data_IF_827819001275
#
_entry.id   IF_827819001275
#
_cell.length_a   1.000
_cell.length_b   1.000
_cell.length_c   1.000
_cell.angle_alpha   90.00
_cell.angle_beta   90.00
_cell.angle_gamma   90.00
#
_symmetry.space_group_name_H-M   'P 1'
#
loop_
_entity.id
_entity.type
_entity.pdbx_description
1 polymer ?
#
# COMPACT_ATOMS: atom_id res chain seq x y z
N UNK A 1 12.78 -13.33 4.24
CA UNK A 1 11.31 -12.26 3.92
C UNK A 1 10.67 -11.72 2.84
N UNK A 2 9.45 -12.08 2.95
CA UNK A 2 9.03 -11.14 1.61
C UNK A 2 8.88 -9.87 1.46
N UNK A 3 9.28 -9.52 -0.11
CA UNK A 3 9.82 -8.02 -0.51
C UNK A 3 8.43 -7.43 -0.22
N UNK A 4 8.63 -6.47 0.63
CA UNK A 4 7.60 -5.65 1.35
C UNK A 4 6.84 -4.64 -0.17
N UNK A 5 7.77 -4.32 -1.13
CA UNK A 5 7.66 -3.44 -2.19
C UNK A 5 7.00 -4.32 -3.31
N UNK A 6 7.21 -5.55 -3.45
CA UNK A 6 6.07 -6.76 -4.10
C UNK A 6 4.64 -6.78 -3.82
N UNK A 7 4.72 -6.36 -2.51
CA UNK A 7 3.43 -6.75 -1.47
C UNK A 7 2.50 -5.87 -1.96
N UNK A 8 2.97 -4.79 -1.56
CA UNK A 8 2.28 -3.17 -1.69
C UNK A 8 1.76 -2.57 -3.40
N UNK A 9 2.65 -3.51 -4.44
CA UNK A 9 2.23 -3.58 -5.54
C UNK A 9 1.61 -4.20 -5.98
N UNK A 10 1.03 -5.75 -5.74
CA UNK A 10 0.08 -6.65 -5.60
C UNK A 10 -1.06 -6.30 -4.61
N UNK A 11 -0.92 -5.31 -3.52
CA UNK A 11 -2.23 -5.13 -3.05
C UNK A 11 -3.00 -4.23 -3.93
N UNK A 12 -2.05 -3.12 -4.60
CA UNK A 12 -2.39 -1.57 -5.01
C UNK A 12 -3.27 -2.47 -6.80
N UNK A 13 -2.69 -3.43 -7.27
CA UNK A 13 -3.01 -4.14 -8.50
C UNK A 13 -4.46 -4.74 -8.88
N UNK A 14 -4.50 -6.01 -7.11
CA UNK A 14 -5.70 -6.42 -7.29
C UNK A 14 -6.58 -5.59 -6.20
N UNK A 15 -6.44 -4.41 -6.08
CA UNK A 15 -7.34 -3.21 -6.10
C UNK A 15 -7.67 -2.19 -7.39
N UNK A 16 -6.98 -2.69 -8.22
CA UNK A 16 -7.64 -2.16 -9.57
C UNK A 16 -6.87 -0.71 -9.46
N UNK A 17 -6.23 0.33 -8.56
CA UNK A 17 -5.89 1.10 -8.12
C UNK A 17 -4.02 2.11 -8.48
N UNK A 18 -4.25 3.04 -9.12
CA UNK A 18 -3.08 3.67 -9.25
C UNK A 18 -2.15 4.18 -8.12
N UNK A 19 -1.04 4.92 -8.57
CA UNK A 19 -0.02 4.64 -7.17
C UNK A 19 -0.41 6.00 -6.28
N UNK A 20 -0.91 6.78 -6.80
CA UNK A 20 -1.27 8.01 -6.39
C UNK A 20 -2.74 7.98 -5.47
N UNK A 21 -3.63 7.00 -6.13
CA UNK A 21 -4.73 6.98 -5.14
C UNK A 21 -4.34 5.56 -4.29
N UNK A 22 -3.26 5.19 -4.46
CA UNK A 22 -3.02 4.35 -2.91
C UNK A 22 -1.84 4.96 -1.80
N UNK A 23 -1.41 6.35 -2.26
CA UNK A 23 -0.83 7.33 -1.50
C UNK A 23 -1.68 7.70 -1.00
N UNK A 24 -2.67 8.60 -1.33
CA UNK A 24 -3.67 8.91 -0.93
C UNK A 24 -4.66 7.97 0.31
N UNK A 25 -5.06 6.91 0.12
CA UNK A 25 -5.43 5.35 1.29
C UNK A 25 -4.78 5.62 2.07
N UNK A 26 -3.47 5.48 2.33
CA UNK A 26 -2.28 5.43 2.92
C UNK A 26 -1.81 7.06 3.91
N UNK A 27 -2.50 7.71 3.10
CA UNK A 27 -1.93 9.15 3.95
C UNK A 27 -0.52 9.43 3.40
N UNK A 28 -0.13 9.34 2.73
CA UNK A 28 1.24 9.85 2.23
C UNK A 28 1.76 10.51 1.20
N UNK A 29 2.85 11.31 0.76
CA UNK A 29 2.96 11.64 -1.04
C UNK A 29 3.13 10.67 -2.12
N UNK A 30 2.98 10.72 -2.77
CA UNK A 30 2.81 9.69 -4.07
C UNK A 30 4.01 9.61 -4.30
N UNK A 31 5.04 10.41 -3.99
CA UNK A 31 6.98 9.91 -3.99
C UNK A 31 7.44 9.23 -2.82
N UNK A 32 6.68 9.49 -1.75
CA UNK A 32 6.79 8.44 -0.59
C UNK A 32 6.75 6.95 -0.96
N UNK A 33 5.39 6.64 -1.48
CA UNK A 33 4.33 5.37 -1.96
C UNK A 33 5.19 4.75 -3.61
N UNK A 34 6.14 5.61 -4.23
CA UNK A 34 6.67 5.39 -5.09
C UNK A 34 7.90 4.88 -4.74
N UNK A 35 8.68 5.29 -3.59
CA UNK A 35 10.05 4.77 -2.97
C UNK A 35 9.39 3.77 -2.40
N UNK A 36 8.41 3.06 -2.42
CA UNK A 36 7.97 2.04 -1.07
C UNK A 36 7.98 1.54 -2.23
N UNK A 37 7.54 0.97 -3.56
CA UNK A 37 7.24 0.42 -4.38
C UNK A 37 8.61 -0.30 -5.48
N UNK A 38 9.67 0.83 -5.26
CA UNK A 38 10.88 0.88 -5.50
C UNK A 38 11.51 -0.01 -4.76
N UNK A 39 11.28 -0.38 -3.44
CA UNK A 39 12.47 -1.24 -2.09
C UNK A 39 13.06 -0.23 -1.54
N UNK A 40 13.07 0.94 -1.71
CA UNK A 40 13.71 2.10 -0.20
C UNK A 40 13.01 1.72 1.39
N UNK A 41 13.85 1.72 1.74
CA UNK A 41 13.96 1.14 3.11
C UNK A 41 13.05 1.79 3.94
N UNK A 42 11.73 1.05 4.36
CA UNK A 42 10.99 1.60 5.55
C UNK A 42 11.19 1.13 6.99
N UNK A 43 10.99 2.19 8.35
CA UNK A 43 11.67 1.61 9.49
C UNK A 43 10.01 0.77 10.07
N UNK A 44 9.38 0.83 9.03
CA UNK A 44 7.81 0.48 9.87
C UNK A 44 6.70 -0.33 9.49
N UNK A 45 7.43 -1.81 8.56
CA UNK A 45 6.69 -2.40 7.64
C UNK A 45 5.77 -3.14 8.08
N UNK A 46 5.88 -3.32 9.39
CA UNK A 46 4.53 -4.17 10.32
C UNK A 46 3.24 -2.64 9.73
N UNK A 47 3.85 -2.29 10.31
CA UNK A 47 2.15 -1.18 10.43
C UNK A 47 1.77 -0.58 9.20
N UNK A 48 2.46 -1.02 7.68
CA UNK A 48 1.91 -0.73 6.54
C UNK A 48 1.04 -1.72 6.35
N UNK A 49 0.99 -3.23 6.79
CA UNK A 49 0.58 -4.12 6.48
C UNK A 49 -1.08 -4.61 7.21
N UNK A 50 -0.49 -3.67 8.41
CA UNK A 50 -2.26 -3.85 9.33
C UNK A 50 -3.28 -2.82 8.51
N UNK A 51 -2.19 -1.73 8.43
CA UNK A 51 -2.89 -0.60 6.83
C UNK A 51 -3.71 -0.97 5.92
N UNK A 52 -3.10 -1.55 4.89
CA UNK A 52 -3.50 -2.78 3.82
C UNK A 52 -4.75 -3.45 3.93
N UNK A 53 -4.50 -4.41 5.26
CA UNK A 53 -5.80 -4.95 5.58
C UNK A 53 -6.96 -4.25 5.80
N UNK A 54 -7.22 -3.64 6.45
CA UNK A 54 -8.27 -2.62 6.86
C UNK A 54 -8.67 -1.82 5.89
N UNK A 55 -7.66 -1.27 5.16
CA UNK A 55 -8.35 -0.72 4.05
C UNK A 55 -8.85 -1.67 3.03
N UNK A 56 -8.52 -2.97 2.77
CA UNK A 56 -9.48 -3.98 1.48
C UNK A 56 -10.81 -3.92 2.34
N UNK A 57 -10.32 -4.39 3.85
CA UNK A 57 -12.00 -4.63 4.56
C UNK A 57 -12.89 -3.55 4.36
N UNK A 58 -12.51 -2.24 4.32
CA UNK A 58 -13.27 -0.95 4.41
C UNK A 58 -13.56 -1.05 3.32
N UNK A 59 -13.02 -1.12 2.31
CA UNK A 59 -13.64 -0.92 0.69
C UNK A 59 -15.02 -2.12 0.41
N UNK A 60 -14.36 -3.19 0.96
CA UNK A 60 -15.73 -4.82 0.28
C UNK A 60 -16.77 -4.40 1.28
N UNK A 61 -16.88 -3.17 2.60
CA UNK A 61 -17.88 -3.20 2.97
C UNK A 61 -18.90 -2.24 2.60
N UNK A 62 -18.63 -1.20 1.77
CA UNK A 62 -19.06 -0.27 0.85
C UNK A 62 -20.08 -0.78 -0.10
N UNK A 63 -19.74 -2.01 -0.44
CA UNK A 63 -20.28 -2.65 -1.62
C UNK A 63 -21.03 -3.57 -1.25
#
# INVERSE_FOLDING_TARGET
>A
MADVSAELKAWRERLGITQARAAELLDVSPRTYQGWEAGRDFDRKIILMHALSDIENTLKKVR
#
